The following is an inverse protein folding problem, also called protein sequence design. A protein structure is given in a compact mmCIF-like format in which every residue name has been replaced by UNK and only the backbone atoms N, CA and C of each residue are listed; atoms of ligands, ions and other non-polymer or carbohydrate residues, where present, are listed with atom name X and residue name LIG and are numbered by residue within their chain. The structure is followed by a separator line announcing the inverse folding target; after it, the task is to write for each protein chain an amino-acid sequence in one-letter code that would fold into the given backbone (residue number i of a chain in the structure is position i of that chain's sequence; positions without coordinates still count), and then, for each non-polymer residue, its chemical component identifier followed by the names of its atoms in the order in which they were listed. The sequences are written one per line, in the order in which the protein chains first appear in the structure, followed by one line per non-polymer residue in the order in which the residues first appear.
data_IF_985729354299
#
_entry.id   IF_985729354299
#
_cell.length_a   1.000
_cell.length_b   1.000
_cell.length_c   1.000
_cell.angle_alpha   90.00
_cell.angle_beta   90.00
_cell.angle_gamma   90.00
#
_symmetry.space_group_name_H-M   'P 1'
#
loop_
_entity.id
_entity.type
_entity.pdbx_description
1 polymer ?
#
# COMPACT_ATOMS: atom_id res chain seq x y z
N UNK A 1 -11.46 -0.56 20.14
CA UNK A 1 -11.87 -1.09 18.85
C UNK A 1 -10.63 -1.63 18.09
N UNK A 2 -10.13 -3.04 18.07
CA UNK A 2 -9.00 -3.37 16.81
C UNK A 2 -9.65 -3.57 15.46
N UNK A 3 -8.87 -2.87 14.43
CA UNK A 3 -8.89 -2.84 13.10
C UNK A 3 -8.86 -4.54 12.62
N UNK A 4 -9.51 -5.20 12.24
CA UNK A 4 -9.34 -6.82 11.91
C UNK A 4 -8.82 -6.76 10.83
N UNK A 5 -7.88 -7.24 10.32
CA UNK A 5 -7.40 -7.58 8.68
C UNK A 5 -8.27 -8.70 8.21
N UNK A 6 -9.32 -8.40 7.26
CA UNK A 6 -9.61 -9.27 6.43
C UNK A 6 -8.58 -9.77 5.39
N UNK A 7 -9.05 -11.20 4.54
CA UNK A 7 -8.38 -12.04 3.66
C UNK A 7 -8.25 -10.82 2.91
N UNK A 8 -9.07 -10.00 2.38
CA UNK A 8 -9.39 -9.20 1.21
C UNK A 8 -8.40 -8.22 1.22
N UNK A 9 -8.22 -7.48 2.63
CA UNK A 9 -7.33 -6.20 2.66
C UNK A 9 -5.58 -6.83 2.81
N UNK A 10 -5.65 -7.97 3.27
CA UNK A 10 -4.30 -8.77 3.32
C UNK A 10 -3.56 -9.06 1.72
N UNK A 11 -4.34 -9.31 0.95
CA UNK A 11 -4.61 -9.46 -0.71
C UNK A 11 -4.01 -8.49 -1.46
N UNK A 12 -5.18 -7.45 -1.21
CA UNK A 12 -4.81 -5.86 -1.26
C UNK A 12 -3.21 -5.59 -1.16
N UNK A 13 -2.92 -5.29 0.55
CA UNK A 13 -2.00 -5.29 0.39
C UNK A 13 -0.72 -5.49 0.30
N UNK A 14 -0.77 -7.18 -0.20
CA UNK A 14 0.40 -8.17 -0.84
C UNK A 14 0.39 -7.44 -2.23
N UNK A 15 -0.38 -6.83 -2.74
CA UNK A 15 -0.66 -6.33 -4.21
C UNK A 15 0.18 -4.71 -4.77
N UNK A 16 -0.21 -4.19 -3.47
CA UNK A 16 0.70 -2.86 -3.28
C UNK A 16 2.14 -2.82 -3.09
N UNK A 17 2.54 -3.80 -2.15
CA UNK A 17 4.08 -4.18 -1.71
C UNK A 17 4.37 -4.94 -3.18
N UNK A 18 3.50 -5.15 -3.90
CA UNK A 18 4.61 -5.86 -5.06
C UNK A 18 4.53 -4.64 -6.23
N UNK A 19 3.95 -3.97 -5.96
CA UNK A 19 3.62 -2.30 -6.91
C UNK A 19 4.90 -1.84 -6.15
N UNK A 20 5.18 -1.44 -5.11
CA UNK A 20 6.60 -1.08 -4.92
C UNK A 20 7.80 -1.84 -5.12
N UNK A 21 7.55 -3.21 -5.17
CA UNK A 21 8.72 -4.32 -5.71
C UNK A 21 8.78 -3.55 -6.86
N UNK A 22 8.14 -3.48 -7.64
CA UNK A 22 8.35 -3.30 -9.50
C UNK A 22 8.77 -1.91 -9.43
N UNK A 23 7.85 -1.33 -8.86
CA UNK A 23 8.86 0.29 -8.86
C UNK A 23 10.40 0.60 -8.45
N UNK A 24 10.90 -0.45 -7.52
CA UNK A 24 12.46 -1.03 -7.14
C UNK A 24 13.08 -1.47 -8.31
N UNK A 25 12.52 -2.38 -8.92
CA UNK A 25 12.99 -3.68 -9.86
C UNK A 25 13.67 -2.18 -11.32
N UNK A 26 12.12 -1.45 -11.11
CA UNK A 26 12.65 -0.49 -12.59
C UNK A 26 13.58 0.65 -12.00
N UNK A 27 13.76 0.59 -11.43
CA UNK A 27 14.83 1.80 -10.82
C UNK A 27 14.20 3.41 -10.40
N UNK A 28 12.55 3.22 -10.57
CA UNK A 28 11.71 4.27 -10.81
C UNK A 28 12.08 4.93 -9.38
N UNK A 29 11.87 6.21 -9.52
CA UNK A 29 12.06 7.05 -7.99
C UNK A 29 11.01 8.17 -8.70
N UNK A 30 10.22 8.46 -7.43
CA UNK A 30 9.08 9.65 -7.19
C UNK A 30 8.06 8.95 -7.71
N UNK A 31 7.67 7.88 -8.08
CA UNK A 31 6.39 7.73 -8.44
C UNK A 31 5.14 7.86 -7.45
N UNK A 32 3.52 7.80 -8.10
CA UNK A 32 2.41 7.83 -7.48
C UNK A 32 2.17 6.63 -7.68
N UNK A 33 1.91 5.84 -6.51
CA UNK A 33 0.90 4.25 -6.09
C UNK A 33 -0.91 4.14 -6.24
N UNK A 34 -1.49 4.41 -6.93
CA UNK A 34 -3.02 4.17 -6.66
C UNK A 34 -3.62 3.05 -5.85
N UNK A 35 -4.09 3.44 -5.38
CA UNK A 35 -5.30 2.20 -4.30
C UNK A 35 -6.70 2.83 -4.11
N UNK A 36 -7.88 1.46 -4.49
CA UNK A 36 -9.37 2.26 -4.13
C UNK A 36 -9.39 2.12 -2.32
N UNK A 37 -8.79 1.18 -1.87
CA UNK A 37 -8.82 0.81 -0.66
C UNK A 37 -7.94 2.04 0.30
N UNK A 38 -8.90 3.07 0.83
CA UNK A 38 -8.19 4.26 1.35
C UNK A 38 -7.91 3.88 3.12
N UNK A 39 -8.13 2.83 3.55
CA UNK A 39 -7.41 2.40 5.05
C UNK A 39 -6.29 1.45 4.61
N UNK A 40 -5.85 0.66 3.78
CA UNK A 40 -4.20 0.48 3.17
C UNK A 40 -3.85 1.56 2.76
N UNK A 41 -3.78 3.08 2.11
CA UNK A 41 -3.48 3.94 1.90
C UNK A 41 -3.10 4.75 3.36
N UNK A 42 -4.08 4.78 4.03
CA UNK A 42 -3.99 5.41 5.47
C UNK A 42 -2.90 4.50 6.40
N UNK A 43 -2.52 4.04 6.41
CA UNK A 43 -1.86 2.89 6.73
C UNK A 43 -0.56 3.04 6.13
N UNK A 44 -0.56 3.03 5.07
CA UNK A 44 0.86 3.28 4.15
C UNK A 44 1.50 4.73 4.51
N UNK A 45 1.08 5.67 4.89
CA UNK A 45 1.37 6.69 4.80
C UNK A 45 0.89 7.65 6.46
N UNK A 46 0.62 6.74 7.23
CA UNK A 46 0.77 7.15 8.57
C UNK A 46 1.62 6.59 9.59
N UNK A 47 1.61 7.31 10.68
CA UNK A 47 2.55 6.70 11.96
C UNK A 47 1.58 5.77 12.68
N UNK A 48 -0.08 5.19 12.48
CA UNK A 48 -0.83 4.32 12.85
C UNK A 48 -0.34 3.19 13.01
N UNK A 49 -0.34 2.53 14.14
CA UNK A 49 0.60 1.24 14.12
C UNK A 49 -0.74 0.06 13.78
N UNK A 50 -0.65 -0.46 12.48
CA UNK A 50 -1.46 -1.89 11.66
C UNK A 50 -1.73 -2.92 12.43
N UNK A 51 -2.92 -3.31 11.92
CA UNK A 51 -2.98 -4.80 12.89
C UNK A 51 -1.90 -5.99 12.61
N UNK A 52 -1.65 -6.55 13.78
CA UNK A 52 -0.41 -7.56 13.80
C UNK A 52 -0.28 -8.46 12.76
N UNK A 53 -1.73 -9.04 12.06
CA UNK A 53 -1.54 -9.58 10.94
C UNK A 53 -1.18 -9.10 9.67
N UNK A 54 -1.21 -7.46 9.36
CA UNK A 54 -0.62 -6.85 8.19
C UNK A 54 0.41 -5.88 8.67
N UNK A 55 0.67 -6.01 10.22
CA UNK A 55 2.28 -5.22 10.82
C UNK A 55 3.73 -5.45 9.50
N UNK A 56 3.60 -7.00 9.33
CA UNK A 56 4.99 -7.02 8.60
C UNK A 56 4.95 -6.16 6.86
N UNK A 57 3.45 -6.84 6.39
CA UNK A 57 3.44 -6.01 4.53
C UNK A 57 3.39 -4.69 5.01
N UNK A 58 2.87 -3.62 5.84
CA UNK A 58 3.23 -2.29 6.17
C UNK A 58 4.17 -2.09 6.53
N UNK A 59 5.07 -2.46 7.62
CA UNK A 59 6.17 -2.06 7.39
C UNK A 59 7.23 -1.96 6.33
N UNK A 60 7.09 -3.31 4.93
CA UNK A 60 8.10 -3.53 4.25
C UNK A 60 7.54 -2.01 3.53
N UNK A 61 5.82 -1.90 2.68
CA UNK A 61 5.51 -0.74 1.91
C UNK A 61 6.27 0.80 2.61
N UNK A 62 6.32 0.98 4.20
CA UNK A 62 6.60 2.34 4.41
C UNK A 62 7.81 2.10 4.50
N UNK A 63 8.63 1.47 4.33
CA UNK A 63 10.66 0.86 4.32
C UNK A 63 10.63 1.34 2.33
N UNK A 64 9.85 0.77 1.83
CA UNK A 64 10.26 0.98 0.16
C UNK A 64 9.44 2.07 -0.19
N UNK A 65 8.63 2.63 0.19
CA UNK A 65 8.04 3.79 0.02
C UNK A 65 9.28 5.07 0.52
N UNK A 66 9.54 4.80 1.73
CA UNK A 66 10.86 6.00 1.94
C UNK A 66 12.02 5.57 1.18
N UNK A 67 12.32 4.70 0.47
CA UNK A 67 14.05 4.35 -0.15
C UNK A 67 13.91 4.80 -1.05
N UNK A 68 12.14 4.87 -2.02
CA UNK A 68 12.46 5.29 -3.34
C UNK A 68 11.48 6.12 -3.34
N UNK A 69 11.34 7.06 -2.68
CA UNK A 69 10.27 8.02 -2.61
C UNK A 69 8.98 7.88 -3.19
N UNK A 70 8.63 7.10 -3.13
CA UNK A 70 7.22 6.45 -3.43
C UNK A 70 5.69 7.80 -2.53
N UNK A 71 4.63 8.03 -3.05
CA UNK A 71 3.55 8.19 -2.99
C UNK A 71 2.48 7.54 -2.59
N UNK A 72 1.90 7.85 -2.06
CA UNK A 72 0.46 6.97 -2.12
C UNK A 72 -0.60 7.88 -2.36
N UNK A 73 -1.76 7.19 -3.24
CA UNK A 73 -3.00 8.41 -3.56
C UNK A 73 -4.35 6.94 -3.42
N UNK A 74 -5.35 8.10 -2.18
CA UNK A 74 -6.21 6.82 -2.64
C UNK A 74 -7.73 7.01 -4.06
N UNK A 75 -7.92 6.37 -4.65
CA UNK A 75 -8.49 6.82 -5.43
C UNK A 75 -9.80 6.05 -5.71
N UNK A 76 -10.82 6.73 -5.89
CA UNK A 76 -12.53 5.79 -5.91
C UNK A 76 -12.10 4.56 -7.11
N UNK A 77 -13.07 3.43 -6.83
CA UNK A 77 -12.86 1.89 -7.71
C UNK A 77 -12.80 2.70 -9.19
N UNK A 78 -14.51 3.73 -9.62
CA UNK A 78 -13.91 3.96 -10.86
C UNK A 78 -13.05 4.89 -11.56
N UNK A 79 -11.92 4.98 -10.79
CA UNK A 79 -10.98 5.54 -11.20
C UNK A 79 -9.71 4.33 -11.35
N UNK A 80 -10.11 3.16 -10.97
CA UNK A 80 -8.74 2.02 -10.78
C UNK A 80 -8.77 0.95 -11.50
N UNK A 81 -10.06 1.00 -12.74
CA UNK A 81 -10.50 0.07 -13.92
C UNK A 81 -9.21 -0.45 -14.26
N UNK A 82 -7.97 0.06 -14.20
CA UNK A 82 -6.54 -0.97 -15.19
C UNK A 82 -6.16 -1.44 -13.84
N UNK A 83 -6.78 -1.75 -12.59
CA UNK A 83 -6.04 -2.90 -11.75
C UNK A 83 -7.09 -3.88 -11.50
N UNK A 84 -8.29 -3.46 -11.54
CA UNK A 84 -9.57 -4.59 -11.08
C UNK A 84 -9.30 -5.95 -12.35
#
# INVERSE_FOLDING_TARGET
MGILSTPAFLAEASVLREACLFAKALNLSSVSIENDNAQLISLSVSELVPPWEALAIISDIRSLASDLRLSFRWTPREGNEAAH
#
